data_IF_228647351352
#
_entry.id   IF_228647351352
#
_cell.length_a   1.000
_cell.length_b   1.000
_cell.length_c   1.000
_cell.angle_alpha   90.00
_cell.angle_beta   90.00
_cell.angle_gamma   90.00
#
_symmetry.space_group_name_H-M   'P 1'
#
loop_
_entity.id
_entity.type
_entity.pdbx_description
1 polymer ?
#
# COMPACT_ATOMS: atom_id res chain seq x y z
N UNK A 1 56.10 25.06 48.93
CA UNK A 1 55.00 26.28 48.69
C UNK A 1 53.95 25.75 47.28
N UNK A 2 52.62 25.48 47.53
CA UNK A 2 51.37 26.30 47.78
C UNK A 2 51.51 26.51 45.82
N UNK A 3 50.24 26.80 45.65
CA UNK A 3 48.79 26.39 46.06
C UNK A 3 48.38 26.82 44.41
N UNK A 4 46.75 25.66 44.04
CA UNK A 4 45.88 26.08 43.51
C UNK A 4 45.42 25.89 42.02
N UNK A 5 44.60 24.80 41.31
CA UNK A 5 43.58 24.85 41.02
C UNK A 5 42.98 25.62 40.17
N UNK A 6 41.93 25.42 39.07
CA UNK A 6 40.98 25.57 38.54
C UNK A 6 41.21 24.41 36.94
N UNK A 7 40.20 23.75 37.02
CA UNK A 7 39.68 23.45 37.01
C UNK A 7 38.30 24.79 35.94
N UNK A 8 38.19 23.47 34.39
CA UNK A 8 37.04 23.94 33.55
C UNK A 8 37.03 22.89 32.79
N UNK A 9 37.44 21.43 32.71
CA UNK A 9 35.80 21.33 32.08
C UNK A 9 35.63 22.05 31.02
N UNK A 10 36.23 21.82 29.44
CA UNK A 10 35.46 22.07 28.08
C UNK A 10 34.83 20.89 27.44
N UNK A 11 33.72 20.69 28.33
CA UNK A 11 33.10 19.35 28.02
C UNK A 11 31.54 20.13 27.11
N UNK A 12 31.50 19.65 25.68
CA UNK A 12 30.22 19.60 24.82
C UNK A 12 29.93 21.72 24.34
N UNK A 13 29.86 21.60 23.32
CA UNK A 13 28.59 21.02 22.64
C UNK A 13 29.47 20.74 21.28
N UNK A 14 29.39 19.58 20.97
CA UNK A 14 28.90 19.36 19.78
C UNK A 14 27.38 19.79 19.80
N UNK A 15 27.58 20.47 18.89
CA UNK A 15 26.12 21.72 18.02
C UNK A 15 25.02 20.15 17.90
N UNK A 16 24.47 19.34 18.55
CA UNK A 16 23.67 18.37 18.23
C UNK A 16 22.36 19.63 17.82
N UNK A 17 22.18 19.57 16.63
CA UNK A 17 22.16 20.70 15.69
C UNK A 17 20.05 20.20 16.49
N UNK A 18 19.30 21.01 17.14
CA UNK A 18 17.95 21.10 17.81
C UNK A 18 17.24 20.91 16.51
N UNK A 19 17.14 20.51 15.63
CA UNK A 19 15.81 20.30 14.73
C UNK A 19 15.02 20.52 15.28
N UNK A 20 14.38 21.32 15.63
CA UNK A 20 12.99 21.45 15.40
C UNK A 20 11.95 20.36 15.64
N UNK A 21 11.86 19.44 16.57
CA UNK A 21 11.62 18.07 16.66
C UNK A 21 9.71 18.72 16.59
N UNK A 22 9.01 19.49 15.37
CA UNK A 22 7.88 19.86 14.56
C UNK A 22 7.57 19.21 13.48
N UNK A 23 7.97 18.05 13.03
CA UNK A 23 7.46 17.51 12.13
C UNK A 23 6.42 16.41 12.35
N UNK A 24 6.03 15.26 11.21
CA UNK A 24 5.43 14.41 11.48
C UNK A 24 5.81 13.05 12.00
N UNK A 25 5.31 12.25 12.87
CA UNK A 25 6.67 11.43 13.38
C UNK A 25 6.81 10.21 12.17
N UNK A 26 7.75 9.67 12.30
CA UNK A 26 7.93 8.50 11.00
C UNK A 26 7.18 7.46 11.54
N UNK A 27 7.34 7.03 12.31
CA UNK A 27 6.76 5.83 13.01
C UNK A 27 5.22 5.85 12.95
N UNK A 28 4.54 7.14 13.37
CA UNK A 28 3.16 6.88 13.27
C UNK A 28 2.81 7.17 11.63
N UNK A 29 3.70 7.92 10.73
CA UNK A 29 3.85 7.90 9.29
C UNK A 29 3.75 6.42 8.47
N UNK A 30 4.62 5.58 8.87
CA UNK A 30 4.92 4.52 8.77
C UNK A 30 3.37 3.52 8.87
N UNK A 31 3.02 3.36 10.13
CA UNK A 31 1.73 2.54 10.42
C UNK A 31 0.84 3.15 9.53
N UNK A 32 0.37 4.00 9.51
CA UNK A 32 -0.56 5.05 8.47
C UNK A 32 -0.47 4.55 7.11
N UNK A 33 0.53 4.24 6.51
CA UNK A 33 0.70 3.81 5.31
C UNK A 33 0.87 2.52 5.41
N UNK A 34 1.03 1.88 6.24
CA UNK A 34 0.75 0.45 6.16
C UNK A 34 -0.44 -0.03 6.37
N UNK A 35 -1.54 0.41 7.10
CA UNK A 35 -2.32 0.34 7.64
C UNK A 35 -3.57 0.45 6.33
N UNK A 36 -3.34 1.69 5.11
CA UNK A 36 -3.62 1.63 4.03
C UNK A 36 -3.67 0.35 3.04
N UNK A 37 -2.36 -0.23 3.06
CA UNK A 37 -2.11 -1.01 2.45
C UNK A 37 -2.63 -2.48 3.02
N UNK A 38 -2.87 -2.32 3.95
CA UNK A 38 -3.65 -3.70 4.64
C UNK A 38 -4.63 -3.81 4.57
N UNK A 39 -5.37 -2.14 4.31
CA UNK A 39 -6.93 -2.20 4.11
C UNK A 39 -7.05 -2.52 3.27
N UNK A 40 -6.43 -2.37 1.85
CA UNK A 40 -6.22 -2.48 0.56
C UNK A 40 -6.90 -4.04 0.31
N UNK A 41 -5.47 -4.30 0.28
CA UNK A 41 -5.64 -5.81 0.82
C UNK A 41 -6.56 -6.86 1.02
N UNK A 42 -7.36 -6.50 2.15
CA UNK A 42 -8.53 -6.90 3.21
C UNK A 42 -9.39 -6.88 1.92
N UNK A 43 -9.93 -5.48 1.27
CA UNK A 43 -10.83 -5.32 0.33
C UNK A 43 -10.83 -6.06 -1.04
N UNK A 44 -9.56 -6.78 -1.61
CA UNK A 44 -9.21 -7.09 -2.82
C UNK A 44 -9.55 -9.00 -2.02
N UNK A 45 -9.49 -9.85 -1.05
CA UNK A 45 -9.34 -10.59 -0.58
C UNK A 45 -11.25 -10.60 -0.30
N UNK A 46 -11.69 -9.85 0.25
CA UNK A 46 -13.07 -9.61 0.63
C UNK A 46 -13.93 -9.46 -1.37
N UNK A 47 -12.90 -9.33 -2.04
CA UNK A 47 -13.62 -9.23 -3.61
C UNK A 47 -13.75 -10.27 -4.15
N UNK A 48 -12.50 -11.11 -4.25
CA UNK A 48 -12.60 -12.70 -4.13
C UNK A 48 -13.32 -13.62 -3.73
N UNK A 49 -13.54 -13.29 -2.65
CA UNK A 49 -14.57 -14.01 -1.77
C UNK A 49 -16.29 -14.18 -2.07
N UNK A 50 -16.33 -12.92 -2.13
CA UNK A 50 -17.53 -12.49 -3.24
C UNK A 50 -17.80 -13.29 -4.47
N UNK A 51 -17.07 -12.93 -5.19
CA UNK A 51 -17.04 -13.30 -6.59
C UNK A 51 -17.07 -14.82 -6.24
N UNK A 52 -16.33 -15.63 -5.80
CA UNK A 52 -16.37 -17.08 -5.62
C UNK A 52 -17.86 -17.26 -5.15
N UNK A 53 -18.54 -16.46 -4.44
CA UNK A 53 -20.04 -16.69 -3.79
C UNK A 53 -21.27 -16.41 -4.47
N UNK A 54 -21.09 -15.87 -6.00
CA UNK A 54 -22.23 -15.37 -6.73
C UNK A 54 -22.12 -16.60 -7.93
N UNK A 55 -20.94 -16.96 -8.15
CA UNK A 55 -21.06 -17.72 -9.38
C UNK A 55 -22.27 -18.32 -10.41
N UNK A 56 -23.39 -18.70 -9.48
CA UNK A 56 -24.41 -19.44 -9.65
C UNK A 56 -25.48 -18.89 -9.70
N UNK A 57 -25.44 -17.16 -9.60
CA UNK A 57 -26.53 -16.36 -9.19
C UNK A 57 -26.79 -15.78 -10.70
N UNK A 58 -28.37 -15.49 -11.37
CA UNK A 58 -29.03 -15.07 -12.21
C UNK A 58 -28.67 -14.14 -12.51
N UNK A 59 -28.09 -13.15 -11.18
CA UNK A 59 -27.47 -11.29 -11.70
C UNK A 59 -25.84 -11.53 -11.52
N UNK A 60 -25.34 -12.42 -11.72
CA UNK A 60 -24.07 -12.29 -12.13
C UNK A 60 -23.31 -11.80 -12.52
N UNK A 61 -23.17 -11.43 -13.69
CA UNK A 61 -22.74 -10.27 -14.28
C UNK A 61 -22.87 -9.10 -13.95
N UNK A 62 -24.01 -8.45 -13.15
CA UNK A 62 -24.56 -7.23 -12.51
C UNK A 62 -23.90 -7.11 -11.12
N UNK A 63 -23.89 -8.26 -10.46
CA UNK A 63 -23.60 -8.21 -9.19
C UNK A 63 -21.50 -8.28 -9.15
N UNK A 64 -21.06 -8.79 -9.95
CA UNK A 64 -19.79 -8.52 -10.03
C UNK A 64 -19.59 -7.63 -10.37
N UNK A 65 -19.73 -6.50 -11.71
CA UNK A 65 -19.68 -5.03 -11.72
C UNK A 65 -19.94 -4.17 -10.63
N UNK A 66 -21.20 -4.34 -9.50
CA UNK A 66 -21.27 -3.65 -9.06
C UNK A 66 -20.43 -3.89 -7.70
N UNK A 67 -19.75 -5.08 -7.22
CA UNK A 67 -18.31 -5.51 -6.08
C UNK A 67 -17.58 -4.54 -6.62
N UNK A 68 -17.25 -4.92 -8.16
CA UNK A 68 -15.51 -4.21 -9.07
C UNK A 68 -15.43 -2.75 -8.74
N UNK A 69 -17.13 -2.04 -8.94
CA UNK A 69 -17.12 -0.44 -8.98
C UNK A 69 -16.63 0.30 -7.70
N UNK A 70 -17.44 -0.51 -6.64
CA UNK A 70 -17.65 -0.87 -5.21
C UNK A 70 -15.85 -0.87 -4.86
N UNK A 71 -15.44 -1.86 -5.23
CA UNK A 71 -13.98 -1.87 -4.41
C UNK A 71 -13.01 -1.21 -5.08
N UNK A 72 -12.88 -0.51 -6.39
CA UNK A 72 -12.57 0.54 -6.60
C UNK A 72 -12.26 1.68 -6.57
N UNK A 73 -14.04 2.16 -6.16
CA UNK A 73 -14.22 3.49 -5.70
C UNK A 73 -13.74 3.81 -4.22
N UNK A 74 -13.51 2.92 -3.28
CA UNK A 74 -13.23 2.28 -2.29
C UNK A 74 -11.44 2.55 -2.07
N UNK A 75 -10.69 1.99 -3.26
CA UNK A 75 -9.26 2.15 -3.16
C UNK A 75 -8.60 3.29 -3.58
N UNK A 76 -9.33 4.23 -4.77
CA UNK A 76 -9.79 5.53 -5.11
C UNK A 76 -9.71 6.09 -4.00
N UNK A 77 -10.24 6.19 -2.98
CA UNK A 77 -10.46 7.08 -2.07
C UNK A 77 -9.73 7.13 -1.09
N UNK A 78 -8.75 5.91 -0.93
CA UNK A 78 -7.25 5.79 -0.07
C UNK A 78 -6.67 6.47 -0.44
N UNK A 79 -6.41 6.43 -2.01
CA UNK A 79 -5.46 7.13 -2.53
C UNK A 79 -5.23 8.80 -2.53
N UNK A 80 -6.46 8.79 -2.55
CA UNK A 80 -6.98 10.61 -2.32
C UNK A 80 -6.44 10.82 -0.83
N UNK A 81 -7.20 10.18 -0.28
CA UNK A 81 -6.29 10.06 1.40
C UNK A 81 -4.65 10.47 2.10
N UNK A 82 -4.18 8.89 1.44
CA UNK A 82 -2.87 9.49 1.18
C UNK A 82 -2.27 10.16 0.51
N UNK A 83 -2.62 10.82 -0.97
CA UNK A 83 -1.72 12.00 -1.48
C UNK A 83 -1.91 13.32 -0.36
N UNK A 84 -3.04 13.37 0.40
CA UNK A 84 -3.19 14.46 1.10
C UNK A 84 -2.60 14.54 2.54
N UNK A 85 -2.26 13.28 2.97
CA UNK A 85 -1.07 13.02 3.89
C UNK A 85 -0.02 14.16 4.54
N UNK A 86 0.41 14.93 5.58
CA UNK A 86 1.16 15.51 5.50
C UNK A 86 2.61 14.51 5.75
N UNK A 87 3.50 14.86 5.02
CA UNK A 87 4.70 14.15 4.62
C UNK A 87 5.52 14.15 6.02
N UNK A 88 6.51 12.35 6.33
CA UNK A 88 7.40 12.58 7.34
C UNK A 88 8.82 13.34 6.59
N UNK A 89 9.61 13.05 7.01
CA UNK A 89 10.85 13.63 6.46
C UNK A 89 11.39 12.66 5.76
N UNK A 90 11.63 12.19 4.39
CA UNK A 90 11.96 11.27 3.45
C UNK A 90 11.00 10.47 3.08
N UNK A 91 9.77 10.37 3.17
CA UNK A 91 8.60 9.58 3.16
C UNK A 91 8.47 9.30 1.35
N UNK A 92 8.87 10.78 0.77
CA UNK A 92 8.30 10.68 -0.67
C UNK A 92 8.20 8.93 -1.79
N UNK A 93 9.01 8.56 -1.60
CA UNK A 93 9.06 7.35 -2.33
C UNK A 93 8.45 6.20 -1.62
N UNK A 94 7.96 6.35 -0.32
CA UNK A 94 7.23 5.44 0.46
C UNK A 94 5.77 5.69 -0.06
N UNK A 95 5.46 6.77 0.15
CA UNK A 95 4.10 7.61 -0.27
C UNK A 95 3.95 6.78 -1.70
N UNK A 96 4.64 7.48 -2.98
CA UNK A 96 4.49 6.93 -4.19
C UNK A 96 4.67 5.88 -4.74
N UNK A 97 5.25 4.57 -3.39
CA UNK A 97 5.13 3.25 -4.21
C UNK A 97 3.74 2.76 -3.09
N UNK A 98 3.50 2.96 -2.24
CA UNK A 98 2.16 2.59 -1.53
C UNK A 98 1.13 3.20 -2.48
N UNK A 99 0.99 4.39 -3.21
CA UNK A 99 0.11 4.50 -4.28
C UNK A 99 -0.04 3.90 -5.44
N UNK A 100 1.45 3.39 -5.66
CA UNK A 100 1.13 2.62 -7.09
C UNK A 100 0.57 1.28 -6.49
N UNK A 101 1.11 0.64 -5.55
CA UNK A 101 0.22 -0.56 -5.07
C UNK A 101 -1.23 -0.50 -5.35
N UNK A 102 -1.75 0.70 -4.43
CA UNK A 102 -2.87 0.14 -4.96
C UNK A 102 -4.28 0.69 -5.88
N UNK A 103 -3.27 1.41 -7.07
CA UNK A 103 -3.42 1.65 -7.90
C UNK A 103 -3.38 0.40 -8.92
N UNK A 104 -2.25 -0.30 -8.49
CA UNK A 104 -2.22 -2.04 -9.08
C UNK A 104 -3.21 -2.84 -8.94
N UNK A 105 -3.61 -2.52 -7.34
CA UNK A 105 -5.17 -3.17 -6.99
C UNK A 105 -6.48 -3.14 -7.79
N UNK A 106 -6.46 -1.59 -8.14
CA UNK A 106 -7.67 -1.12 -8.98
C UNK A 106 -7.29 -1.86 -10.70
N UNK A 107 -6.02 -1.92 -11.05
CA UNK A 107 -6.14 -2.78 -12.06
C UNK A 107 -6.22 -3.94 -12.39
N UNK A 108 -6.02 -4.28 -10.91
CA UNK A 108 -6.36 -5.86 -11.07
C UNK A 108 -8.01 -6.03 -10.48
N UNK A 109 -8.66 -5.48 -9.69
CA UNK A 109 -9.64 -5.11 -9.66
C UNK A 109 -10.92 -5.00 -10.79
N UNK A 110 -10.44 -4.46 -11.76
CA UNK A 110 -10.88 -3.98 -13.43
C UNK A 110 -10.49 -5.52 -13.53
N UNK A 111 -9.44 -5.52 -14.32
CA UNK A 111 -9.26 -7.51 -14.66
C UNK A 111 -9.60 -8.49 -14.71
N UNK A 112 -10.41 -8.54 -12.95
CA UNK A 112 -10.87 -9.76 -12.47
C UNK A 112 -13.02 -9.39 -12.80
N UNK A 113 -12.87 -8.13 -12.85
CA UNK A 113 -13.99 -8.14 -12.82
C UNK A 113 -14.52 -7.95 -14.30
N UNK A 114 -13.92 -7.77 -15.46
CA UNK A 114 -14.18 -7.47 -17.02
C UNK A 114 -14.40 -9.01 -17.45
N UNK A 115 -13.19 -9.72 -16.89
CA UNK A 115 -13.02 -11.01 -17.53
C UNK A 115 -13.62 -11.89 -17.57
N UNK A 116 -14.45 -12.01 -15.99
CA UNK A 116 -14.91 -13.10 -15.58
C UNK A 116 -16.24 -12.66 -16.06
N UNK A 117 -17.18 -11.08 -16.52
CA UNK A 117 -18.40 -11.08 -17.00
C UNK A 117 -18.94 -11.36 -18.46
N UNK A 118 -17.00 -12.09 -19.01
CA UNK A 118 -17.21 -12.71 -20.40
C UNK A 118 -17.68 -14.09 -20.62
N UNK A 119 -17.48 -14.87 -18.91
CA UNK A 119 -17.92 -16.07 -18.90
C UNK A 119 -19.84 -15.89 -19.16
N UNK A 120 -19.73 -17.08 -20.25
CA UNK A 120 -21.43 -17.36 -20.52
C UNK A 120 -21.07 -19.23 -20.10
N UNK A 121 -22.22 -19.56 -20.52
CA UNK A 121 -22.45 -21.04 -20.64
C UNK A 121 -21.75 -21.95 -22.07
N UNK A 122 -21.26 -20.55 -22.86
CA UNK A 122 -20.56 -21.32 -24.21
C UNK A 122 -19.03 -21.33 -24.25
N UNK A 123 -18.61 -20.74 -23.10
CA UNK A 123 -17.08 -19.94 -22.73
C UNK A 123 -16.43 -21.93 -22.26
N UNK A 124 -15.60 -22.23 -23.60
CA UNK A 124 -14.80 -23.14 -23.55
C UNK A 124 -14.09 -22.86 -22.33
N UNK A 125 -13.36 -24.73 -22.08
CA UNK A 125 -11.77 -24.74 -20.80
C UNK A 125 -10.98 -24.08 -21.06
N UNK A 126 -10.40 -23.63 -22.59
CA UNK A 126 -9.08 -23.13 -23.06
C UNK A 126 -9.01 -21.78 -22.81
N UNK A 127 -10.52 -21.23 -23.34
CA UNK A 127 -10.88 -19.74 -23.20
C UNK A 127 -11.14 -19.11 -21.45
N UNK A 128 -11.49 -20.04 -20.79
CA UNK A 128 -11.73 -20.16 -19.40
C UNK A 128 -10.29 -19.88 -18.53
N UNK A 129 -9.40 -21.33 -19.16
CA UNK A 129 -7.84 -21.07 -18.61
C UNK A 129 -7.50 -19.96 -18.87
N UNK A 130 -7.58 -19.13 -20.67
CA UNK A 130 -6.81 -17.96 -20.81
C UNK A 130 -7.47 -16.41 -20.09
N UNK A 131 -8.69 -16.56 -19.38
CA UNK A 131 -9.34 -15.49 -18.31
C UNK A 131 -8.63 -15.97 -16.90
N UNK A 132 -8.01 -16.42 -16.58
CA UNK A 132 -7.24 -17.07 -15.55
C UNK A 132 -5.71 -16.22 -15.86
N UNK A 133 -5.42 -16.68 -16.95
CA UNK A 133 -4.16 -16.14 -17.10
C UNK A 133 -4.24 -14.76 -16.71
N UNK A 134 -5.01 -14.16 -17.26
CA UNK A 134 -5.08 -12.40 -17.37
C UNK A 134 -4.91 -12.05 -15.93
N UNK A 135 -6.34 -12.48 -15.48
CA UNK A 135 -6.29 -12.09 -13.93
C UNK A 135 -4.88 -12.43 -13.23
N UNK A 136 -4.26 -13.93 -13.10
CA UNK A 136 -2.73 -13.72 -12.03
C UNK A 136 -1.91 -13.06 -12.72
N UNK A 137 -1.93 -12.90 -14.29
CA UNK A 137 -0.82 -11.97 -14.63
C UNK A 137 -1.23 -10.12 -13.98
N UNK A 138 -2.05 -9.88 -14.03
CA UNK A 138 -2.60 -8.31 -13.13
C UNK A 138 -2.44 -8.69 -11.86
N UNK A 139 -2.89 -10.32 -11.24
CA UNK A 139 -2.13 -10.15 -9.67
C UNK A 139 -0.93 -10.10 -9.44
N UNK A 140 0.11 -10.48 -10.17
CA UNK A 140 1.64 -10.60 -10.16
C UNK A 140 1.83 -9.11 -10.82
N UNK A 141 1.68 -8.91 -11.18
CA UNK A 141 2.17 -7.28 -11.36
C UNK A 141 1.84 -6.61 -9.84
N UNK A 142 0.82 -6.59 -9.37
CA UNK A 142 0.30 -6.12 -7.82
C UNK A 142 1.29 -6.21 -6.90
N UNK A 143 1.69 -7.85 -6.92
CA UNK A 143 2.64 -8.65 -6.16
C UNK A 143 3.50 -7.86 -6.02
N UNK A 144 4.29 -7.18 -7.35
CA UNK A 144 5.93 -6.65 -7.58
C UNK A 144 5.45 -5.60 -6.82
N UNK A 145 4.38 -4.72 -7.38
CA UNK A 145 4.73 -3.37 -6.74
C UNK A 145 4.35 -3.34 -5.28
N UNK A 146 3.66 -4.11 -4.56
CA UNK A 146 3.63 -4.63 -2.82
C UNK A 146 5.43 -5.03 -2.50
N UNK A 147 6.24 -5.78 -3.16
CA UNK A 147 7.88 -5.83 -2.79
C UNK A 147 8.28 -4.22 -3.29
N UNK A 148 7.73 -3.49 -4.01
CA UNK A 148 8.32 -1.72 -3.87
C UNK A 148 8.07 -1.14 -3.33
N UNK A 149 7.03 -1.26 -2.64
CA UNK A 149 6.43 -0.41 -1.52
C UNK A 149 7.18 -1.15 -0.64
N UNK A 150 7.36 -2.45 0.22
CA UNK A 150 8.17 -2.69 1.45
C UNK A 150 9.51 -2.41 0.71
N UNK A 151 9.95 -2.39 0.09
CA UNK A 151 11.47 -1.86 -0.19
C UNK A 151 11.81 -0.19 0.43
N UNK A 152 10.96 0.57 -0.62
CA UNK A 152 10.85 1.56 -0.07
C UNK A 152 10.30 2.46 1.38
N UNK A 153 9.34 1.43 2.22
CA UNK A 153 9.55 1.01 3.41
C UNK A 153 10.44 1.19 4.06
N UNK A 154 11.33 -0.49 4.05
CA UNK A 154 12.48 -0.02 4.89
C UNK A 154 14.02 1.00 4.42
N UNK A 155 13.45 1.49 3.48
CA UNK A 155 14.32 2.59 3.36
C UNK A 155 14.29 3.76 3.99
N UNK A 156 13.02 4.38 4.09
CA UNK A 156 12.44 4.88 5.03
C UNK A 156 12.44 5.11 6.32
N UNK A 157 12.64 3.62 6.64
CA UNK A 157 12.42 2.99 8.32
C UNK A 157 14.37 3.21 9.11
N UNK A 158 15.01 2.69 8.05
CA UNK A 158 16.55 3.45 8.00
C UNK A 158 16.61 4.35 8.13
N UNK A 159 16.47 5.34 7.32
CA UNK A 159 16.59 6.98 7.11
C UNK A 159 15.94 8.02 8.51
N UNK A 160 15.16 7.06 9.01
CA UNK A 160 14.28 7.56 10.32
C UNK A 160 15.08 6.83 11.61
N UNK A 161 15.61 5.93 11.71
CA UNK A 161 15.95 4.90 13.00
C UNK A 161 15.09 4.58 13.73
N UNK A 162 13.97 4.08 12.92
CA UNK A 162 13.07 3.31 13.87
C UNK A 162 12.92 1.70 13.34
N UNK A 163 12.48 0.79 14.15
CA UNK A 163 12.24 -0.80 13.47
C UNK A 163 11.22 -0.84 13.30
N UNK A 164 10.76 -1.66 12.06
CA UNK A 164 9.62 -2.51 11.39
C UNK A 164 9.38 -3.11 12.52
N UNK A 165 8.03 -3.28 12.45
CA UNK A 165 6.96 -4.20 12.93
C UNK A 165 6.41 -5.10 12.48
#
# INVERSE_FOLDING_TARGET
>A
MKKNLLLSFTLLIVALIVSSCGGVDPVKYNDKLVHYSEVADNRILSLNSKIDAIEDLDEYTTTLKTLGTTTVDSLKSDIEKIKTMELAKGSDEFQASTIAYIESLIAYTTTITDEYAKITDQTTEDEFNNIDKLIDASYDVSMAKLKDMQNAQKAFAKDNNFVLR
#
